data_IF_341650445367
#
_entry.id   IF_341650445367
#
_cell.length_a   1.000
_cell.length_b   1.000
_cell.length_c   1.000
_cell.angle_alpha   90.00
_cell.angle_beta   90.00
_cell.angle_gamma   90.00
#
_symmetry.space_group_name_H-M   'P 1'
#
loop_
_entity.id
_entity.type
_entity.pdbx_description
1 polymer ?
#
# COMPACT_ATOMS: atom_id res chain seq x y z
N UNK A 1 15.97 -14.95 -2.24
CA UNK A 1 15.72 -13.57 -2.92
C UNK A 1 13.91 -14.17 -3.86
N UNK A 2 14.27 -15.40 -4.37
CA UNK A 2 13.22 -15.80 -5.52
C UNK A 2 11.60 -16.16 -5.09
N UNK A 3 11.36 -15.91 -4.08
CA UNK A 3 9.74 -16.29 -3.69
C UNK A 3 9.01 -15.45 -3.95
N UNK A 4 9.06 -14.39 -4.52
CA UNK A 4 8.26 -13.73 -4.66
C UNK A 4 8.38 -12.36 -5.83
N UNK A 5 7.96 -11.75 -6.38
CA UNK A 5 7.84 -10.88 -7.80
C UNK A 5 7.81 -9.49 -7.36
N UNK A 6 6.60 -9.55 -6.79
CA UNK A 6 6.16 -8.21 -6.90
C UNK A 6 5.80 -8.19 -4.88
N UNK A 7 5.78 -7.30 -4.57
CA UNK A 7 5.39 -6.69 -2.88
C UNK A 7 4.30 -4.97 -3.00
N UNK A 8 3.24 -6.01 -2.43
CA UNK A 8 2.09 -5.08 -2.20
C UNK A 8 2.14 -4.72 -0.32
N UNK A 9 2.12 -3.14 -0.65
CA UNK A 9 2.50 -2.08 0.55
C UNK A 9 1.31 -1.51 1.04
N UNK A 10 0.34 -1.87 2.15
CA UNK A 10 -1.20 -1.20 2.36
C UNK A 10 -0.49 -0.34 3.69
N UNK A 11 0.16 0.95 3.24
CA UNK A 11 0.87 1.58 4.14
C UNK A 11 1.11 3.06 3.51
N UNK A 12 0.74 3.78 4.60
CA UNK A 12 1.50 5.38 3.65
C UNK A 12 2.53 5.91 5.06
N UNK A 13 3.26 5.53 5.58
CA UNK A 13 4.16 5.42 6.55
C UNK A 13 5.88 5.51 5.40
N UNK A 14 6.71 6.63 6.26
CA UNK A 14 7.69 6.85 5.23
C UNK A 14 8.47 6.40 5.94
N UNK A 15 8.55 5.24 7.05
CA UNK A 15 9.86 5.07 7.83
C UNK A 15 9.74 3.48 7.07
N UNK A 16 8.28 3.43 6.18
CA UNK A 16 9.02 1.93 5.26
C UNK A 16 9.63 2.00 3.94
N UNK A 17 9.94 3.84 3.58
CA UNK A 17 10.73 4.06 2.57
C UNK A 17 12.44 3.36 2.33
N UNK A 18 12.88 2.69 3.56
CA UNK A 18 14.17 1.87 3.42
C UNK A 18 13.88 0.55 3.05
N UNK A 19 12.50 -0.33 3.56
CA UNK A 19 12.32 -1.49 3.29
C UNK A 19 11.88 -1.74 1.68
N UNK A 20 10.84 -0.23 1.23
CA UNK A 20 11.11 -0.22 -0.79
C UNK A 20 12.26 -0.25 -1.39
N UNK A 21 13.15 0.77 -1.02
CA UNK A 21 14.44 0.62 -1.72
C UNK A 21 14.80 -0.54 -1.70
N UNK A 22 15.04 -0.97 -0.77
CA UNK A 22 15.43 -2.59 0.01
C UNK A 22 15.12 -3.91 -1.06
N UNK A 23 13.85 -3.21 -0.98
CA UNK A 23 13.16 -4.45 -1.97
C UNK A 23 13.62 -3.90 -3.87
N UNK A 24 13.47 -3.07 -3.79
CA UNK A 24 13.52 -2.83 -5.48
C UNK A 24 14.93 -3.06 -5.81
N UNK A 25 16.34 -2.42 -4.90
CA UNK A 25 17.80 -2.68 -5.00
C UNK A 25 17.50 -4.33 -5.54
N UNK A 26 16.84 -5.26 -4.63
CA UNK A 26 16.78 -6.66 -5.20
C UNK A 26 16.07 -7.04 -5.95
N UNK A 27 15.55 -6.20 -6.88
CA UNK A 27 14.99 -6.57 -8.00
C UNK A 27 13.35 -6.66 -7.91
N UNK A 28 12.55 -6.58 -7.30
CA UNK A 28 11.45 -6.46 -6.97
C UNK A 28 10.32 -5.48 -7.05
N UNK A 29 9.06 -5.45 -7.79
CA UNK A 29 8.27 -4.54 -7.91
C UNK A 29 7.85 -4.52 -6.46
N UNK A 30 7.42 -2.83 -6.77
CA UNK A 30 6.63 -2.54 -5.03
C UNK A 30 5.83 -1.87 -5.42
N UNK A 31 4.47 -2.20 -4.93
CA UNK A 31 3.51 -1.28 -5.16
C UNK A 31 3.10 -0.64 -3.95
N UNK A 32 2.49 0.30 -4.11
CA UNK A 32 1.72 1.53 -2.73
C UNK A 32 0.06 1.67 -2.70
N UNK A 33 0.20 0.81 -2.03
CA UNK A 33 -1.70 1.38 -1.88
C UNK A 33 -1.83 2.10 -0.23
N UNK A 34 -2.09 3.53 0.00
CA UNK A 34 -2.67 4.17 1.04
C UNK A 34 -3.48 4.88 0.40
N UNK A 35 -4.59 6.22 1.37
CA UNK A 35 -5.31 7.20 0.88
C UNK A 35 -4.75 8.47 0.93
N UNK A 36 -5.35 9.08 -0.09
CA UNK A 36 -4.32 10.09 -0.41
C UNK A 36 -3.85 11.17 0.01
N UNK A 37 -4.99 11.17 1.77
CA UNK A 37 -4.83 12.30 2.66
C UNK A 37 -3.77 11.65 3.74
N UNK A 38 -3.36 10.56 3.75
CA UNK A 38 -2.75 9.62 5.08
C UNK A 38 -1.49 9.09 4.30
N UNK A 39 -0.59 9.74 3.54
CA UNK A 39 0.57 9.67 2.79
C UNK A 39 2.06 10.12 3.44
N UNK A 40 3.17 9.66 2.99
CA UNK A 40 3.93 10.61 3.38
C UNK A 40 4.80 10.85 1.68
N UNK A 41 4.76 11.64 0.80
CA UNK A 41 5.41 12.06 -0.35
C UNK A 41 6.31 11.42 -0.88
N UNK A 42 7.33 11.44 0.22
CA UNK A 42 8.35 10.17 -0.33
C UNK A 42 8.14 8.93 -0.56
N UNK A 43 7.47 8.36 0.72
CA UNK A 43 6.44 7.00 -0.01
C UNK A 43 6.10 6.33 -0.98
N UNK A 44 4.91 7.87 -1.63
CA UNK A 44 4.02 8.36 -2.73
C UNK A 44 4.85 7.47 -4.03
N UNK A 45 6.11 8.18 -3.78
CA UNK A 45 7.19 8.56 -5.15
C UNK A 45 8.25 7.38 -5.22
N UNK A 46 8.20 6.50 -3.71
CA UNK A 46 9.49 5.33 -3.98
C UNK A 46 9.35 4.20 -4.13
N UNK A 47 7.82 3.87 -4.41
CA UNK A 47 7.73 2.52 -5.45
C UNK A 47 7.45 2.64 -6.53
N UNK A 48 7.29 1.88 -7.18
CA UNK A 48 7.03 1.25 -8.66
C UNK A 48 5.89 1.55 -9.41
N UNK A 49 4.78 2.05 -7.90
CA UNK A 49 3.20 2.64 -8.33
C UNK A 49 2.54 2.97 -6.77
N UNK A 50 1.96 4.24 -7.41
CA UNK A 50 1.34 4.23 -5.98
C UNK A 50 -0.21 4.51 -6.48
N UNK A 51 -1.61 4.05 -5.68
CA UNK A 51 -2.68 3.77 -5.71
C UNK A 51 -3.61 4.24 -4.73
N UNK A 52 -4.23 5.17 -4.96
CA UNK A 52 -5.57 5.76 -3.85
C UNK A 52 -6.24 4.86 -3.44
N UNK A 53 -6.41 4.08 -2.65
CA UNK A 53 -7.40 3.31 -1.77
C UNK A 53 -8.93 4.51 -1.78
N UNK A 54 -8.75 5.56 -1.54
CA UNK A 54 -10.49 6.28 -1.81
C UNK A 54 -10.87 6.33 -3.31
N UNK A 55 -10.21 6.11 -4.45
CA UNK A 55 -10.14 6.00 -5.35
C UNK A 55 -10.89 4.55 -6.08
N UNK A 56 -11.19 3.79 -5.33
CA UNK A 56 -11.78 1.84 -5.51
C UNK A 56 -13.15 2.22 -4.97
N UNK A 57 -14.15 2.32 -6.47
CA UNK A 57 -15.38 2.15 -6.41
C UNK A 57 -16.18 1.01 -6.86
N UNK A 58 -15.15 -0.02 -6.41
CA UNK A 58 -15.65 -0.99 -6.74
C UNK A 58 -15.94 -1.87 -5.72
N UNK A 59 -17.17 -2.68 -5.22
CA UNK A 59 -17.51 -3.52 -4.07
C UNK A 59 -15.71 -4.48 -3.63
N UNK A 60 -15.13 -4.31 -2.76
CA UNK A 60 -13.90 -4.74 -2.36
C UNK A 60 -14.37 -5.67 -0.83
N UNK A 61 -15.39 -4.98 -0.41
CA UNK A 61 -15.70 -5.78 1.30
C UNK A 61 -16.36 -7.04 0.88
N UNK A 62 -16.77 -7.69 0.20
CA UNK A 62 -16.97 -8.77 -0.17
C UNK A 62 -18.55 -9.82 0.32
N UNK A 63 -18.30 -8.71 1.63
CA UNK A 63 -19.83 -8.93 2.32
C UNK A 63 -19.98 -7.74 3.26
N UNK A 64 -21.12 -7.81 3.95
CA UNK A 64 -21.62 -6.72 4.67
C UNK A 64 -20.55 -6.28 5.96
N UNK A 65 -20.51 -5.26 5.85
CA UNK A 65 -19.49 -4.08 6.94
C UNK A 65 -20.18 -4.28 8.31
N UNK A 66 -20.12 -5.45 9.04
CA UNK A 66 -21.00 -5.72 10.47
C UNK A 66 -19.97 -4.34 11.28
N UNK A 67 -20.30 -3.09 11.71
CA UNK A 67 -20.39 -2.56 12.32
C UNK A 67 -20.14 -2.55 14.35
N UNK A 68 -19.84 -2.64 15.32
CA UNK A 68 -20.14 -2.69 16.26
C UNK A 68 -21.00 -2.11 16.77
N UNK A 69 -21.99 -2.59 17.57
CA UNK A 69 -23.08 -1.33 17.96
C UNK A 69 -22.17 -0.58 19.12
N UNK A 70 -22.84 0.73 19.16
CA UNK A 70 -22.31 1.77 20.46
C UNK A 70 -23.15 1.08 21.43
N UNK A 71 -22.07 1.13 22.25
CA UNK A 71 -22.84 1.03 24.16
C UNK A 71 -23.40 1.48 24.73
#
# INVERSE_FOLDING_TARGET
>A
MSKYNIAVLFSGDSDFLALVSYLRRAGKKVYIFSSKNNISEELRTGGDGYFDVLKINGDIWGRELHHRPEK
#
